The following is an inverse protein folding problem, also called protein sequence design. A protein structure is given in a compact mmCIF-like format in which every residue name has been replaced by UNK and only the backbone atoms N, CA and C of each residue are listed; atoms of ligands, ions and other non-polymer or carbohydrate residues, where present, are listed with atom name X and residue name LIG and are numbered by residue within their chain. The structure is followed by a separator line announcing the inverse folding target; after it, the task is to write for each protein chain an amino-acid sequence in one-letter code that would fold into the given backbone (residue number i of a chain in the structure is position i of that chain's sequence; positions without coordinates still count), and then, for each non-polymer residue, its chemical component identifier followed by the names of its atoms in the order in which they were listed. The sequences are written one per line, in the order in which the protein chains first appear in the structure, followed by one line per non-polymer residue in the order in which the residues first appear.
data_IF_982087054223
#
_entry.id   IF_982087054223
#
_cell.length_a   1.000
_cell.length_b   1.000
_cell.length_c   1.000
_cell.angle_alpha   90.00
_cell.angle_beta   90.00
_cell.angle_gamma   90.00
#
_symmetry.space_group_name_H-M   'P 1'
#
loop_
_entity.id
_entity.type
_entity.pdbx_description
1 polymer ?
#
# COMPACT_ATOMS: atom_id res chain seq x y z
N UNK A 1 -13.19 0.31 -7.44
CA UNK A 1 -11.67 -0.30 -6.71
C UNK A 1 -10.96 -0.39 -7.92
N UNK A 2 -9.80 0.29 -7.57
CA UNK A 2 -8.43 0.45 -8.67
C UNK A 2 -7.70 -0.79 -8.05
N UNK A 3 -7.21 -1.26 -9.22
CA UNK A 3 -6.17 -2.58 -9.29
C UNK A 3 -4.93 -2.47 -8.98
N UNK A 4 -4.43 -2.94 -8.21
CA UNK A 4 -2.81 -3.17 -7.69
C UNK A 4 -1.86 -3.97 -8.02
N UNK A 5 -1.23 -3.42 -9.31
CA UNK A 5 -0.16 -4.37 -10.26
C UNK A 5 0.95 -4.09 -9.49
N UNK A 6 2.15 -5.25 -9.01
CA UNK A 6 3.48 -5.24 -9.00
C UNK A 6 4.07 -5.41 -10.48
N UNK A 7 5.34 -4.45 -10.57
CA UNK A 7 5.91 -4.84 -12.19
C UNK A 7 7.23 -4.92 -11.84
N UNK A 8 7.65 -5.86 -12.51
CA UNK A 8 9.12 -6.64 -12.41
C UNK A 8 9.53 -6.85 -11.02
N UNK A 9 10.69 -6.53 -10.39
CA UNK A 9 11.30 -6.55 -9.12
C UNK A 9 11.03 -6.33 -8.21
N UNK A 10 9.46 -5.26 -7.94
CA UNK A 10 8.93 -4.90 -7.18
C UNK A 10 8.43 -5.75 -6.02
N UNK A 11 7.84 -6.85 -6.94
CA UNK A 11 6.97 -7.89 -5.95
C UNK A 11 8.06 -8.58 -4.51
N UNK A 12 9.46 -8.66 -5.39
CA UNK A 12 10.28 -9.22 -4.84
C UNK A 12 10.67 -8.20 -3.46
N UNK A 13 10.58 -7.08 -3.87
CA UNK A 13 10.69 -6.11 -2.96
C UNK A 13 9.54 -5.97 -1.43
N UNK A 14 8.70 -6.17 -2.01
CA UNK A 14 7.47 -5.89 -1.22
C UNK A 14 7.43 -7.58 -0.34
N UNK A 15 7.70 -8.47 -1.29
CA UNK A 15 8.43 -10.02 -0.20
C UNK A 15 9.08 -10.08 1.02
N UNK A 16 10.14 -9.02 0.36
CA UNK A 16 11.38 -9.02 1.31
C UNK A 16 10.61 -8.06 2.46
N UNK A 17 9.99 -7.20 2.29
CA UNK A 17 9.28 -6.35 3.41
C UNK A 17 8.22 -6.53 4.17
N UNK A 18 7.47 -7.22 3.72
CA UNK A 18 6.80 -8.55 4.49
C UNK A 18 7.53 -9.48 5.11
N UNK A 19 8.09 -9.81 4.94
CA UNK A 19 8.83 -10.93 5.77
C UNK A 19 9.27 -10.74 6.82
N UNK A 20 10.08 -9.26 6.79
CA UNK A 20 11.07 -8.44 7.70
C UNK A 20 10.64 -7.75 8.26
N UNK A 21 9.78 -7.06 7.86
CA UNK A 21 9.17 -6.20 9.10
C UNK A 21 7.69 -6.01 9.30
N UNK A 22 6.63 -7.12 10.11
CA UNK A 22 5.34 -6.82 9.48
C UNK A 22 4.62 -5.70 9.95
N UNK A 23 5.24 -4.34 10.51
CA UNK A 23 4.95 -3.50 11.16
C UNK A 23 4.72 -2.32 9.54
N UNK A 24 5.96 -2.36 9.06
CA UNK A 24 5.82 -1.37 8.18
C UNK A 24 4.95 -2.15 6.96
N UNK A 25 4.92 -3.84 6.63
CA UNK A 25 4.03 -4.00 6.03
C UNK A 25 2.72 -3.29 6.16
N UNK A 26 2.17 -3.76 7.27
CA UNK A 26 0.87 -3.24 7.63
C UNK A 26 0.58 -1.58 7.56
N UNK A 27 1.85 -0.73 7.77
CA UNK A 27 1.75 0.32 7.12
C UNK A 27 1.40 1.19 5.60
N UNK A 28 2.39 0.06 4.78
CA UNK A 28 2.39 0.15 3.43
C UNK A 28 0.89 -0.51 3.35
N UNK A 29 0.51 -1.54 3.62
CA UNK A 29 -1.36 -1.72 3.13
C UNK A 29 -1.77 -0.47 3.18
N UNK A 30 -2.06 -0.03 4.85
CA UNK A 30 -2.30 1.32 4.79
C UNK A 30 -2.52 2.36 3.73
N UNK A 31 -1.55 2.65 3.37
CA UNK A 31 -1.14 3.59 2.74
C UNK A 31 -1.83 3.25 0.89
N UNK A 32 -1.36 2.11 0.63
CA UNK A 32 -2.01 1.71 -0.82
C UNK A 32 -3.50 1.50 -0.46
N UNK A 33 -4.09 1.17 0.72
CA UNK A 33 -5.77 1.42 0.55
C UNK A 33 -6.17 2.92 0.24
N UNK A 34 -5.47 3.86 1.15
CA UNK A 34 -5.53 5.08 0.75
C UNK A 34 -5.13 5.59 -0.72
N UNK A 35 -4.64 4.96 -1.65
CA UNK A 35 -4.53 5.02 -2.81
C UNK A 35 -4.75 4.71 -3.83
N UNK A 36 -5.84 3.49 -3.42
CA UNK A 36 -6.70 2.98 -4.35
C UNK A 36 -8.25 3.32 -4.04
N UNK A 37 -8.33 4.25 -3.18
CA UNK A 37 -10.00 4.49 -2.64
C UNK A 37 -10.44 5.09 -4.23
N UNK A 38 -11.84 4.86 -4.79
CA UNK A 38 -12.49 5.64 -5.50
C UNK A 38 -12.74 6.97 -5.12
N UNK A 39 -12.58 7.63 -4.08
CA UNK A 39 -12.82 9.12 -3.72
C UNK A 39 -11.94 9.41 -2.68
N UNK A 40 -10.80 10.69 -3.58
CA UNK A 40 -9.68 11.09 -2.97
C UNK A 40 -10.25 12.15 -1.54
N UNK A 41 -11.25 12.36 -1.93
CA UNK A 41 -12.16 13.25 -0.68
C UNK A 41 -12.13 12.99 0.89
N UNK A 42 -12.17 11.45 0.54
CA UNK A 42 -12.84 10.60 2.10
C UNK A 42 -10.97 9.81 2.91
N UNK A 43 -9.90 10.83 1.77
CA UNK A 43 -8.53 10.45 2.88
C UNK A 43 -8.58 10.21 3.89
N UNK A 44 -7.08 10.18 4.70
CA UNK A 44 -7.10 10.20 6.19
C UNK A 44 -6.64 12.10 6.63
N UNK A 45 -8.07 12.57 6.69
CA UNK A 45 -8.19 14.15 7.03
C UNK A 45 -6.77 14.47 7.75
N UNK A 46 -5.80 14.90 7.18
CA UNK A 46 -5.50 15.66 7.97
C UNK A 46 -5.65 17.45 7.35
N UNK A 47 -5.74 18.30 8.52
CA UNK A 47 -6.51 20.05 7.62
C UNK A 47 -5.01 20.18 7.13
#
# INVERSE_FOLDING_TARGET
MRSLEFEGDTWVAYEKLRTKDKKMHRNLCKLLKEMLRDDPSKGLGKP
#
